data_IF_399552157158
#
_entry.id   IF_399552157158
#
_cell.length_a   1.000
_cell.length_b   1.000
_cell.length_c   1.000
_cell.angle_alpha   90.00
_cell.angle_beta   90.00
_cell.angle_gamma   90.00
#
_symmetry.space_group_name_H-M   'P 1'
#
loop_
_entity.id
_entity.type
_entity.pdbx_description
1 polymer ?
#
# COMPACT_ATOMS: atom_id res chain seq x y z
N UNK A 1 27.40 20.82 10.04
CA UNK A 1 27.72 20.36 9.13
C UNK A 1 27.21 18.91 9.25
N UNK A 2 28.07 18.37 10.07
CA UNK A 2 27.44 16.68 10.65
C UNK A 2 26.11 16.25 10.86
N UNK A 3 25.35 16.97 11.48
CA UNK A 3 24.29 17.10 12.37
C UNK A 3 23.02 17.05 11.57
N UNK A 4 22.96 17.71 10.10
CA UNK A 4 22.47 18.34 8.95
C UNK A 4 22.55 16.77 8.46
N UNK A 5 23.45 15.91 7.86
CA UNK A 5 23.85 14.82 7.60
C UNK A 5 23.25 13.66 7.93
N UNK A 6 23.43 13.61 9.29
CA UNK A 6 22.59 12.78 10.47
C UNK A 6 21.31 12.51 10.31
N UNK A 7 20.97 13.78 10.02
CA UNK A 7 19.27 14.13 10.08
C UNK A 7 19.24 13.00 8.64
N UNK A 8 19.40 13.72 7.52
CA UNK A 8 18.74 13.48 6.72
C UNK A 8 18.82 11.78 6.11
N UNK A 9 19.84 10.68 6.87
CA UNK A 9 19.90 9.82 6.78
C UNK A 9 18.69 9.92 7.37
N UNK A 10 18.68 9.64 8.70
CA UNK A 10 17.41 9.19 9.37
C UNK A 10 16.07 9.48 8.81
N UNK A 11 15.69 9.97 8.39
CA UNK A 11 14.42 10.38 6.92
C UNK A 11 14.65 9.80 6.14
N UNK A 12 15.47 9.65 5.24
CA UNK A 12 15.35 8.69 4.55
C UNK A 12 15.41 7.10 4.51
N UNK A 13 15.75 6.83 5.57
CA UNK A 13 15.78 5.55 6.33
C UNK A 13 14.52 5.06 6.69
N UNK A 14 13.60 6.17 7.49
CA UNK A 14 12.50 5.81 7.95
C UNK A 14 11.65 6.01 6.79
N UNK A 15 11.86 6.39 5.61
CA UNK A 15 10.73 6.90 4.43
C UNK A 15 10.91 5.64 3.35
N UNK A 16 12.21 4.98 3.26
CA UNK A 16 12.35 3.79 2.54
C UNK A 16 11.90 2.70 3.67
N UNK A 17 12.20 2.54 4.93
CA UNK A 17 11.06 1.64 5.79
C UNK A 17 9.51 1.29 5.55
N UNK A 18 9.38 2.75 5.87
CA UNK A 18 7.83 2.79 5.36
C UNK A 18 7.47 2.17 3.70
N UNK A 19 8.06 2.83 2.39
CA UNK A 19 7.99 2.27 1.44
C UNK A 19 7.86 1.06 1.26
N UNK A 20 9.08 -0.36 1.80
CA UNK A 20 9.49 -1.29 2.32
C UNK A 20 7.86 -2.18 2.37
N UNK A 21 7.69 -1.60 3.87
CA UNK A 21 6.56 -1.98 4.44
C UNK A 21 5.15 -2.03 3.93
N UNK A 22 5.07 -1.11 3.07
CA UNK A 22 3.91 -0.53 2.05
C UNK A 22 4.08 -1.14 0.94
N UNK A 23 5.04 -1.64 0.47
CA UNK A 23 5.06 -2.50 -0.75
C UNK A 23 4.34 -4.05 0.08
N UNK A 24 5.39 -4.83 1.08
CA UNK A 24 4.99 -6.12 1.55
C UNK A 24 3.46 -5.65 1.67
N UNK A 25 3.05 -4.93 2.23
CA UNK A 25 1.60 -4.66 2.78
C UNK A 25 0.34 -4.60 1.37
N UNK A 26 0.89 -4.64 0.44
CA UNK A 26 0.29 -4.48 -0.96
C UNK A 26 0.37 -6.00 -1.30
N UNK A 27 1.85 -6.48 -1.72
CA UNK A 27 1.58 -8.13 -2.51
C UNK A 27 0.62 -8.85 -1.81
N UNK A 28 1.09 -8.62 -0.13
CA UNK A 28 0.12 -9.54 0.57
C UNK A 28 -0.96 -9.77 0.74
N UNK A 29 -1.53 -8.57 0.75
CA UNK A 29 -3.20 -8.04 1.10
C UNK A 29 -3.75 -8.36 -0.29
N UNK A 30 -3.00 -8.59 -1.44
CA UNK A 30 -3.28 -8.42 -3.13
C UNK A 30 -3.29 -9.93 -2.73
N UNK A 31 -2.47 -10.88 -2.74
CA UNK A 31 -2.10 -12.44 -3.03
C UNK A 31 -3.82 -13.26 -2.06
N UNK A 32 -3.28 -12.21 -0.79
CA UNK A 32 -4.40 -12.99 0.06
C UNK A 32 -5.65 -12.75 -0.44
N UNK A 33 -6.12 -11.73 -1.47
CA UNK A 33 -7.56 -11.44 -1.72
C UNK A 33 -7.55 -12.72 -3.00
N UNK A 34 -6.56 -13.03 -3.57
CA UNK A 34 -6.91 -14.38 -4.33
C UNK A 34 -7.22 -15.34 -3.77
N UNK A 35 -6.46 -15.96 -3.05
CA UNK A 35 -6.78 -17.24 -1.75
C UNK A 35 -8.18 -16.76 -1.49
N UNK A 36 -8.76 -16.13 -0.84
CA UNK A 36 -10.03 -15.83 -0.03
C UNK A 36 -11.17 -15.52 -1.26
N UNK A 37 -11.01 -14.99 -2.59
CA UNK A 37 -11.74 -15.22 -3.27
C UNK A 37 -11.94 -16.73 -4.17
N UNK A 38 -10.68 -17.50 -4.10
CA UNK A 38 -10.72 -18.95 -4.57
C UNK A 38 -11.55 -19.96 -3.75
N UNK A 39 -11.18 -19.67 -2.33
CA UNK A 39 -11.77 -20.42 -1.24
C UNK A 39 -13.48 -19.69 -1.28
N UNK A 40 -13.94 -18.42 -1.62
CA UNK A 40 -15.57 -18.85 -1.37
C UNK A 40 -16.10 -19.19 -3.08
N UNK A 41 -14.98 -18.82 -3.99
CA UNK A 41 -15.69 -19.64 -5.19
C UNK A 41 -16.02 -21.23 -5.32
N UNK A 42 -15.53 -21.80 -4.32
CA UNK A 42 -15.32 -23.30 -4.41
C UNK A 42 -13.73 -24.07 -5.10
N UNK A 43 -12.60 -22.70 -5.55
CA UNK A 43 -11.72 -23.16 -6.32
C UNK A 43 -10.65 -24.11 -5.15
N UNK A 44 -9.86 -24.74 -5.71
CA UNK A 44 -8.77 -25.74 -4.61
C UNK A 44 -7.21 -24.87 -4.99
N UNK A 45 -7.07 -24.39 -3.76
CA UNK A 45 -5.69 -23.53 -3.78
C UNK A 45 -4.28 -25.04 -3.89
N UNK A 46 -4.06 -25.23 -4.72
CA UNK A 46 -3.05 -25.60 -5.16
C UNK A 46 -1.33 -25.33 -5.14
N UNK A 47 -0.90 -24.04 -4.67
CA UNK A 47 0.50 -23.28 -5.08
C UNK A 47 -0.01 -21.78 -4.41
N UNK A 48 1.07 -21.34 -3.74
CA UNK A 48 1.11 -19.63 -3.17
C UNK A 48 2.39 -20.02 -2.70
N UNK A 49 2.88 -18.89 -3.02
CA UNK A 49 4.68 -18.27 -2.91
C UNK A 49 4.10 -16.77 -2.44
N UNK A 50 4.74 -16.25 -1.84
CA UNK A 50 4.49 -14.87 -1.03
C UNK A 50 5.74 -14.25 -0.56
N UNK A 51 6.83 -14.77 -1.01
CA UNK A 51 8.03 -14.81 -1.17
C UNK A 51 8.58 -13.04 -1.93
N UNK A 52 9.00 -12.23 -0.94
CA UNK A 52 8.95 -10.45 -0.82
C UNK A 52 10.22 -10.15 -2.32
N UNK A 53 10.76 -11.47 -2.72
CA UNK A 53 11.98 -11.11 -3.97
C UNK A 53 11.26 -11.00 -4.80
N UNK A 54 9.98 -11.84 -5.20
CA UNK A 54 9.88 -11.94 -6.39
C UNK A 54 8.02 -11.69 -6.67
N UNK A 55 7.17 -11.28 -7.92
CA UNK A 55 5.92 -10.68 -7.64
C UNK A 55 4.84 -12.50 -6.71
N UNK A 56 4.30 -12.24 -5.95
CA UNK A 56 3.94 -13.01 -5.17
C UNK A 56 2.75 -13.93 -6.39
N UNK A 57 2.43 -15.10 -6.17
CA UNK A 57 1.26 -15.80 -6.66
C UNK A 57 0.82 -16.54 -5.78
N UNK A 58 -0.52 -17.11 -6.59
CA UNK A 58 -1.00 -18.46 -6.40
C UNK A 58 -2.04 -19.02 -7.54
N UNK A 59 -1.86 -20.35 -7.04
CA UNK A 59 -2.50 -21.29 -8.12
C UNK A 59 -3.57 -21.76 -7.60
N UNK A 60 -5.15 -21.71 -8.36
CA UNK A 60 -6.12 -22.66 -8.15
C UNK A 60 -6.66 -23.31 -9.51
N UNK A 61 -6.82 -24.90 -9.27
CA UNK A 61 -7.10 -25.55 -10.05
C UNK A 61 -7.99 -26.43 -9.78
N UNK A 62 -9.50 -27.54 -9.42
CA UNK A 62 -9.99 -26.25 -10.82
C UNK A 62 -10.19 -25.08 -10.07
N UNK A 63 -10.86 -23.82 -10.80
CA UNK A 63 -11.27 -22.83 -10.42
C UNK A 63 -12.58 -22.96 -11.32
N UNK A 64 -14.13 -23.17 -10.28
CA UNK A 64 -15.21 -22.84 -10.87
C UNK A 64 -15.96 -21.30 -10.95
N UNK A 65 -14.91 -20.18 -10.79
CA UNK A 65 -15.48 -19.05 -10.50
C UNK A 65 -14.38 -17.54 -11.08
N UNK A 66 -13.50 -18.02 -11.70
CA UNK A 66 -12.24 -17.70 -11.92
C UNK A 66 -12.22 -16.16 -12.06
N UNK A 67 -13.47 -15.42 -12.41
CA UNK A 67 -13.49 -13.79 -12.56
C UNK A 67 -13.47 -12.85 -10.80
N UNK A 68 -14.16 -14.21 -9.68
CA UNK A 68 -14.20 -13.96 -8.46
C UNK A 68 -13.14 -14.13 -8.02
N UNK A 69 -12.29 -14.95 -8.50
CA UNK A 69 -10.59 -15.24 -7.90
C UNK A 69 -9.87 -14.08 -7.88
N UNK A 70 -9.64 -13.83 -9.57
CA UNK A 70 -8.91 -12.61 -10.10
C UNK A 70 -9.37 -11.40 -9.33
N UNK A 71 -10.99 -10.70 -9.59
CA UNK A 71 -10.99 -9.63 -9.08
C UNK A 71 -10.63 -9.08 -7.40
N UNK A 72 -11.12 -10.48 -6.43
CA UNK A 72 -10.46 -10.36 -4.86
C UNK A 72 -9.46 -9.95 -4.69
N UNK A 73 -8.12 -10.22 -5.35
CA UNK A 73 -6.93 -10.06 -5.21
C UNK A 73 -6.61 -8.58 -5.12
N UNK A 74 -7.12 -8.06 -6.48
CA UNK A 74 -7.24 -6.17 -6.22
C UNK A 74 -8.38 -5.56 -5.65
N UNK A 75 -9.39 -6.07 -5.39
CA UNK A 75 -9.84 -5.40 -4.39
C UNK A 75 -10.04 -5.72 -2.88
N UNK A 76 -9.86 -6.70 -2.79
CA UNK A 76 -9.21 -6.74 -1.21
C UNK A 76 -7.94 -6.11 -0.49
N UNK A 77 -7.06 -6.71 -2.34
CA UNK A 77 -5.46 -5.46 -1.71
C UNK A 77 -5.83 -4.27 -1.52
N UNK A 78 -7.02 -3.87 -1.87
CA UNK A 78 -7.12 -2.22 -1.19
C UNK A 78 -8.48 -2.14 -0.21
N UNK A 79 -9.52 -3.14 -0.03
CA UNK A 79 -10.52 -2.72 1.32
C UNK A 79 -9.79 -3.13 2.18
N UNK A 80 -8.83 -4.54 2.29
CA UNK A 80 -8.25 -4.30 3.80
C UNK A 80 -7.80 -3.33 4.30
N UNK A 81 -6.05 -3.13 3.86
CA UNK A 81 -5.50 -1.86 3.98
C UNK A 81 -6.43 -0.88 5.00
N UNK A 82 -7.66 -0.55 3.56
CA UNK A 82 -8.32 0.88 3.94
C UNK A 82 -9.17 0.64 5.39
N UNK A 83 -9.51 -0.72 5.17
CA UNK A 83 -10.51 -0.81 6.19
C UNK A 83 -9.62 -0.68 7.63
N UNK A 84 -8.43 -1.75 7.54
CA UNK A 84 -7.47 -1.38 8.93
C UNK A 84 -7.34 0.48 9.00
N UNK A 85 -6.66 0.61 8.50
CA UNK A 85 -6.61 2.76 8.34
C UNK A 85 -7.64 2.99 9.05
N UNK A 86 -9.10 2.90 8.87
CA UNK A 86 -10.18 3.52 9.29
C UNK A 86 -10.48 3.31 10.72
N UNK A 87 -9.87 1.34 11.25
CA UNK A 87 -10.29 1.60 12.81
C UNK A 87 -9.30 2.12 13.07
N UNK A 88 -8.32 2.08 13.10
CA UNK A 88 -7.16 2.28 14.00
C UNK A 88 -6.89 3.97 13.81
N UNK A 89 -7.17 4.88 12.75
CA UNK A 89 -7.47 5.95 12.40
C UNK A 89 -5.83 6.33 13.06
N UNK A 90 -4.68 6.09 12.52
CA UNK A 90 -3.16 6.08 12.54
C UNK A 90 -3.24 6.96 11.30
N UNK A 91 -2.11 7.51 10.78
CA UNK A 91 -1.63 8.52 10.04
C UNK A 91 -0.78 7.60 9.03
N UNK A 92 -0.20 6.67 9.91
CA UNK A 92 1.13 5.72 8.87
C UNK A 92 0.38 4.59 8.68
N UNK A 93 -0.92 4.09 9.39
CA UNK A 93 -1.55 3.10 8.66
C UNK A 93 -2.54 3.97 6.78
N UNK A 94 -2.65 5.14 6.83
CA UNK A 94 -3.42 5.60 5.81
C UNK A 94 -2.41 5.95 4.97
N UNK A 95 -0.85 6.25 5.17
CA UNK A 95 0.08 5.95 4.58
C UNK A 95 0.13 4.55 3.70
N UNK A 96 0.12 3.86 4.50
CA UNK A 96 0.50 1.93 4.11
C UNK A 96 -1.06 1.92 3.04
N UNK A 97 -2.39 2.23 3.58
CA UNK A 97 -3.49 2.24 2.18
C UNK A 97 -3.62 2.99 0.73
N UNK A 98 -3.45 3.87 1.18
CA UNK A 98 -3.22 5.05 -0.07
C UNK A 98 -1.95 4.21 -0.89
N UNK A 99 -0.38 4.29 -0.20
CA UNK A 99 -0.07 2.96 -1.22
C UNK A 99 -0.27 2.04 -1.56
N UNK A 100 -1.30 1.12 -1.11
CA UNK A 100 -1.83 0.03 -1.58
C UNK A 100 -3.20 0.60 -2.34
N UNK A 101 -3.83 1.82 -2.19
CA UNK A 101 -4.83 1.63 -3.38
C UNK A 101 -3.98 2.05 -4.65
N UNK A 102 -3.11 2.93 -4.78
CA UNK A 102 -2.32 3.27 -6.18
C UNK A 102 -1.47 2.14 -6.43
N UNK A 103 -0.76 1.31 -6.07
CA UNK A 103 -0.64 0.44 -6.22
C UNK A 103 -1.23 -1.00 -7.19
N UNK A 104 -2.26 -0.95 -6.20
CA UNK A 104 -3.01 -2.20 -7.10
C UNK A 104 -3.77 -1.55 -7.86
N UNK A 105 -4.17 -0.26 -8.10
CA UNK A 105 -4.44 0.09 -9.72
C UNK A 105 -3.15 0.38 -10.52
N UNK A 106 -1.73 0.89 -10.27
CA UNK A 106 -1.12 0.53 -11.51
C UNK A 106 -0.54 -0.64 -11.65
N UNK A 107 -0.65 -1.30 -10.76
CA UNK A 107 -0.25 -3.05 -11.45
C UNK A 107 -1.28 -3.23 -12.64
N UNK A 108 -2.38 -3.57 -12.03
CA UNK A 108 -3.26 -3.85 -13.03
C UNK A 108 -3.42 -3.01 -14.23
N UNK A 109 -3.33 -2.10 -13.94
CA UNK A 109 -2.70 -0.84 -15.44
C UNK A 109 -1.70 -1.42 -16.24
N UNK A 110 -0.28 -1.83 -15.38
CA UNK A 110 0.81 -2.26 -15.80
C UNK A 110 0.51 -3.65 -16.86
N UNK A 111 -0.07 -4.36 -15.75
CA UNK A 111 -0.33 -5.50 -16.36
C UNK A 111 -1.11 -5.84 -17.49
N UNK A 112 -2.04 -4.96 -17.90
CA UNK A 112 -2.71 -4.63 -19.39
C UNK A 112 -1.81 -4.40 -19.76
N UNK A 113 -1.31 -3.07 -19.85
CA UNK A 113 -0.12 -2.70 -21.03
C UNK A 113 1.06 -3.82 -21.41
N UNK A 114 1.64 -4.49 -20.51
CA UNK A 114 2.30 -5.40 -20.85
C UNK A 114 2.34 -6.64 -21.59
N UNK A 115 0.62 -6.99 -21.64
CA UNK A 115 -0.21 -8.13 -21.79
C UNK A 115 0.25 -9.46 -21.57
N UNK A 116 1.54 -9.63 -20.51
CA UNK A 116 1.58 -10.71 -20.04
C UNK A 116 0.85 -11.92 -18.93
N UNK A 117 0.66 -12.83 -20.49
CA UNK A 117 -0.41 -13.53 -19.40
C UNK A 117 -0.43 -14.39 -17.99
N UNK A 118 0.09 -13.82 -17.24
CA UNK A 118 0.40 -14.97 -16.02
C UNK A 118 0.12 -13.35 -14.95
N UNK A 119 -0.07 -12.23 -15.30
CA UNK A 119 -0.06 -11.29 -14.91
C UNK A 119 -1.82 -10.74 -15.18
N UNK A 120 -2.73 -10.38 -13.93
CA UNK A 120 -3.87 -10.17 -13.45
C UNK A 120 -5.05 -9.85 -14.50
N UNK A 121 -4.58 -8.48 -15.47
CA UNK A 121 -5.50 -7.71 -16.40
C UNK A 121 -5.82 -9.01 -17.74
N UNK A 122 -4.56 -9.60 -17.92
CA UNK A 122 -4.68 -10.67 -19.18
C UNK A 122 -5.64 -11.99 -18.89
N UNK A 123 -5.18 -12.16 -17.27
CA UNK A 123 -6.43 -13.51 -16.94
C UNK A 123 -7.57 -13.04 -16.71
N UNK A 124 -7.59 -11.73 -16.09
CA UNK A 124 -9.06 -10.90 -15.98
C UNK A 124 -9.99 -11.19 -17.25
N UNK A 125 -9.03 -10.70 -18.25
CA UNK A 125 -10.14 -10.70 -20.10
C UNK A 125 -9.84 -11.94 -20.23
N UNK A 126 -9.00 -12.88 -19.95
CA UNK A 126 -9.23 -14.62 -20.72
C UNK A 126 -10.46 -14.99 -19.63
N UNK A 127 -10.87 -14.72 -18.53
CA UNK A 127 -11.99 -15.12 -17.45
C UNK A 127 -13.35 -14.19 -18.15
N UNK A 128 -13.25 -13.28 -18.78
CA UNK A 128 -14.47 -12.63 -19.60
C UNK A 128 -14.76 -11.44 -18.78
N UNK A 129 -13.64 -10.43 -18.02
CA UNK A 129 -13.74 -9.60 -17.31
C UNK A 129 -14.20 -8.37 -18.52
N UNK A 130 -14.97 -7.68 -17.93
CA UNK A 130 -15.10 -6.48 -19.01
C UNK A 130 -13.99 -5.58 -19.24
N UNK A 131 -13.50 -4.72 -19.88
CA UNK A 131 -12.27 -3.85 -20.16
C UNK A 131 -12.86 -2.17 -19.47
N UNK A 132 -13.89 -1.80 -19.68
CA UNK A 132 -14.51 -0.42 -19.55
C UNK A 132 -13.97 -0.71 -17.48
N UNK A 133 -14.91 -1.59 -16.96
CA UNK A 133 -14.46 -1.93 -15.86
C UNK A 133 -13.26 -1.94 -15.27
N UNK A 134 -12.69 -2.75 -15.96
CA UNK A 134 -11.06 -2.80 -15.34
C UNK A 134 -10.37 -1.40 -15.63
N UNK A 135 -10.91 -0.72 -16.57
CA UNK A 135 -10.11 0.64 -16.75
C UNK A 135 -11.13 1.74 -15.64
N UNK A 136 -11.92 1.74 -15.54
CA UNK A 136 -12.70 2.51 -14.50
C UNK A 136 -11.86 1.97 -12.91
N UNK A 137 -11.92 0.87 -12.72
CA UNK A 137 -11.12 0.37 -11.55
C UNK A 137 -9.68 1.30 -11.30
N UNK A 138 -8.94 0.87 -12.10
CA UNK A 138 -7.73 1.61 -12.41
C UNK A 138 -7.74 2.73 -12.31
N UNK A 139 -8.49 3.79 -12.82
CA UNK A 139 -8.16 5.48 -13.00
C UNK A 139 -9.04 5.78 -11.76
N UNK A 140 -9.79 5.14 -11.43
CA UNK A 140 -10.32 5.42 -9.83
C UNK A 140 -9.02 5.06 -8.89
N UNK A 141 -8.51 4.17 -8.75
CA UNK A 141 -7.26 3.50 -7.74
C UNK A 141 -6.58 4.35 -8.08
N UNK A 142 -5.36 4.59 -9.03
CA UNK A 142 -4.45 5.70 -9.24
C UNK A 142 -5.00 7.15 -9.18
N UNK A 143 -6.11 7.88 -9.47
CA UNK A 143 -6.32 8.74 -9.74
C UNK A 143 -6.68 9.55 -7.76
N UNK A 144 -6.97 8.51 -7.18
CA UNK A 144 -7.29 9.14 -5.67
C UNK A 144 -6.03 8.37 -4.69
N UNK A 145 -5.57 7.16 -5.07
CA UNK A 145 -4.46 7.03 -4.72
C UNK A 145 -3.23 7.96 -4.88
N UNK A 146 -2.81 8.06 -5.83
CA UNK A 146 -2.22 9.14 -6.09
C UNK A 146 -2.09 10.50 -5.88
N UNK A 147 -3.62 11.22 -5.39
CA UNK A 147 -3.52 12.05 -4.92
C UNK A 147 -3.73 12.09 -3.45
N UNK A 148 -3.85 11.03 -2.60
CA UNK A 148 -3.84 10.91 -0.91
C UNK A 148 -2.35 10.36 -0.43
N UNK A 149 -1.43 9.56 -1.58
CA UNK A 149 -0.11 8.86 -1.27
C UNK A 149 0.87 9.99 -1.37
N UNK A 150 0.38 11.02 -2.39
CA UNK A 150 1.52 12.50 -2.60
C UNK A 150 1.25 13.10 -1.15
N UNK A 151 -0.21 13.39 -0.51
CA UNK A 151 -0.02 14.03 0.66
C UNK A 151 0.79 13.56 1.26
N UNK A 152 0.88 12.65 2.05
CA UNK A 152 1.58 11.67 2.83
C UNK A 152 2.39 11.62 2.56
N UNK A 153 3.23 11.59 1.53
CA UNK A 153 4.84 11.81 1.43
C UNK A 153 5.30 13.15 1.76
N UNK A 154 4.47 14.19 1.20
CA UNK A 154 4.86 15.50 1.17
C UNK A 154 4.57 15.24 3.02
N UNK A 155 3.79 15.08 3.60
CA UNK A 155 3.52 15.20 5.26
C UNK A 155 4.90 14.88 6.03
N UNK A 156 5.07 13.33 5.41
CA UNK A 156 6.28 12.68 6.18
C UNK A 156 7.72 13.50 5.89
N UNK A 157 7.82 14.22 4.51
CA UNK A 157 9.29 14.66 4.49
C UNK A 157 9.47 16.09 5.18
N UNK A 158 8.25 16.84 5.41
CA UNK A 158 7.86 18.04 6.00
C UNK A 158 8.26 17.83 7.62
N UNK A 159 7.63 16.66 8.06
CA UNK A 159 7.71 16.87 10.12
C UNK A 159 9.22 16.13 10.21
N UNK A 160 9.71 15.60 9.10
CA UNK A 160 11.33 15.93 9.12
C UNK A 160 12.26 16.64 9.66
N UNK A 161 11.90 17.75 8.59
CA UNK A 161 12.84 19.27 8.67
C UNK A 161 12.19 19.80 9.70
N UNK A 162 11.76 19.85 10.79
CA UNK A 162 11.60 20.48 11.67
C UNK A 162 12.15 19.90 13.06
N UNK A 163 13.49 21.48 13.23
CA UNK A 163 14.58 20.66 14.69
C UNK A 163 13.84 20.79 15.65
N UNK A 164 14.69 19.43 16.41
CA UNK A 164 14.15 19.66 17.68
C UNK A 164 14.05 20.44 18.12
N UNK A 165 12.60 21.44 19.03
CA UNK A 165 12.62 22.39 19.35
C UNK A 165 13.07 22.28 20.89
N UNK A 166 14.01 23.04 20.56
CA UNK A 166 15.13 23.59 21.97
C UNK A 166 13.96 23.77 22.74
N UNK A 167 13.78 22.78 23.70
CA UNK A 167 13.43 22.83 24.98
C UNK A 167 13.31 24.05 25.76
N UNK A 168 12.39 25.06 25.51
CA UNK A 168 12.11 25.62 26.52
C UNK A 168 12.51 26.04 27.75
N UNK A 169 13.67 27.41 27.78
CA UNK A 169 14.83 27.52 29.26
C UNK A 169 13.71 27.02 30.20
N UNK A 170 14.16 26.50 31.49
CA UNK A 170 13.71 26.23 32.18
C UNK A 170 13.19 27.40 33.15
N UNK A 171 12.01 28.12 33.94
CA UNK A 171 12.51 28.96 34.30
C UNK A 171 13.37 29.54 35.82
N UNK A 172 13.83 30.17 35.31
CA UNK A 172 15.03 30.45 36.25
C UNK A 172 13.85 30.96 37.60
N UNK A 173 14.09 30.28 38.83
CA UNK A 173 12.97 30.79 39.75
C UNK A 173 13.93 32.36 40.36
N UNK A 174 12.90 32.97 40.46
CA UNK A 174 13.16 34.26 40.50
C UNK A 174 13.58 34.30 42.10
N UNK A 175 15.02 34.93 41.88
CA UNK A 175 16.18 35.15 43.35
C UNK A 175 15.33 36.60 44.31
N UNK A 176 14.64 37.13 43.86
CA UNK A 176 14.02 38.27 44.55
C UNK A 176 12.70 38.23 44.85
N UNK A 177 11.99 37.52 45.10
CA UNK A 177 10.85 36.93 45.74
C UNK A 177 11.13 36.97 47.79
N UNK A 178 12.21 37.20 48.04
CA UNK A 178 12.39 37.25 49.35
C UNK A 178 13.03 38.75 50.10
N UNK A 179 12.85 39.86 49.32
CA UNK A 179 13.36 41.21 49.74
C UNK A 179 12.29 42.16 50.13
#
# INVERSE_FOLDING_TARGET
MTTNLSQSIRVTVRFAGWMLLSWLAMTQSHELGHVVGGWISGATLIEIDLRPWHLPYSIHSPDPAPLITLWSGPVLGVLVPVAIALGANRRVLWFVADFCLLANGTYLALAWFSGEAFLDAPRLFQAGASKPMVAAYCILTIGVGYARFRNDCISMLEHASEPPMASAPHPVPDENANR
#
